data_IF_063955955306
#
_entry.id   IF_063955955306
#
_cell.length_a   1.000
_cell.length_b   1.000
_cell.length_c   1.000
_cell.angle_alpha   90.00
_cell.angle_beta   90.00
_cell.angle_gamma   90.00
#
_symmetry.space_group_name_H-M   'P 1'
#
loop_
_entity.id
_entity.type
_entity.pdbx_description
1 polymer ?
#
# COMPACT_ATOMS: atom_id res chain seq x y z
N UNK A 1 28.59 13.58 -23.50
CA UNK A 1 26.99 12.39 -23.19
C UNK A 1 26.80 12.07 -21.50
N UNK A 2 26.14 13.42 -21.13
CA UNK A 2 25.81 12.69 -19.78
C UNK A 2 24.01 11.96 -20.32
N UNK A 3 24.32 10.53 -20.10
CA UNK A 3 23.02 9.51 -20.06
C UNK A 3 21.96 10.18 -18.90
N UNK A 4 21.17 10.87 -18.81
CA UNK A 4 20.28 11.29 -18.24
C UNK A 4 19.25 9.76 -17.97
N UNK A 5 19.57 9.38 -16.92
CA UNK A 5 19.31 7.98 -16.63
C UNK A 5 17.20 8.29 -16.29
N UNK A 6 16.81 7.62 -17.40
CA UNK A 6 15.53 7.40 -17.20
C UNK A 6 14.84 6.67 -15.87
N UNK A 7 14.40 8.09 -15.54
CA UNK A 7 14.15 7.42 -13.81
C UNK A 7 12.98 6.31 -13.93
N UNK A 8 12.72 5.52 -14.66
CA UNK A 8 11.30 4.61 -14.81
C UNK A 8 10.97 4.17 -13.42
N UNK A 9 9.96 5.41 -13.30
CA UNK A 9 8.92 5.36 -11.94
C UNK A 9 8.30 3.71 -12.18
N UNK A 10 9.14 2.95 -11.03
CA UNK A 10 8.73 1.50 -10.59
C UNK A 10 7.53 1.52 -9.37
N UNK A 11 6.17 2.00 -10.25
CA UNK A 11 5.16 1.79 -9.47
C UNK A 11 4.55 0.65 -9.76
N UNK A 12 3.97 -0.40 -9.10
CA UNK A 12 3.31 -1.62 -9.73
C UNK A 12 1.88 -1.99 -9.82
N UNK A 13 1.64 -2.40 -11.22
CA UNK A 13 0.32 -2.56 -11.99
C UNK A 13 -0.39 -2.47 -10.15
N UNK A 14 -1.07 -1.32 -10.13
CA UNK A 14 -2.40 -1.51 -9.49
C UNK A 14 -1.81 -0.75 -8.41
N UNK A 15 -0.73 0.53 -8.09
CA UNK A 15 -0.53 1.10 -7.43
C UNK A 15 -0.43 2.70 -8.38
N UNK A 16 -0.75 3.98 -7.49
CA UNK A 16 -0.79 4.78 -8.01
C UNK A 16 0.39 6.07 -7.58
N UNK A 17 0.95 6.83 -7.81
CA UNK A 17 1.58 7.84 -7.57
C UNK A 17 0.60 8.72 -6.37
N UNK A 18 1.51 9.21 -5.48
CA UNK A 18 0.82 9.76 -3.97
C UNK A 18 1.88 10.98 -4.01
N UNK A 19 0.90 11.62 -3.77
CA UNK A 19 1.77 12.90 -2.63
C UNK A 19 1.49 13.04 -0.85
N UNK A 20 2.88 12.00 -0.61
CA UNK A 20 3.03 11.08 0.38
C UNK A 20 3.00 12.31 1.27
N UNK A 21 3.17 13.18 1.34
CA UNK A 21 3.62 14.27 2.61
C UNK A 21 1.72 14.53 2.91
N UNK A 22 0.64 14.69 2.34
CA UNK A 22 -0.90 14.99 2.34
C UNK A 22 -0.90 14.00 3.19
N UNK A 23 -0.63 12.79 3.35
CA UNK A 23 -0.89 11.78 4.22
C UNK A 23 -0.09 11.66 5.55
N UNK A 24 0.95 12.49 5.98
CA UNK A 24 1.14 12.55 7.26
C UNK A 24 0.43 13.76 8.24
N UNK A 25 0.29 14.05 7.26
CA UNK A 25 -0.57 15.48 8.37
C UNK A 25 -1.88 15.04 8.90
N UNK A 26 -2.43 13.75 8.28
CA UNK A 26 -3.69 13.60 8.68
C UNK A 26 -3.94 13.23 10.21
N UNK A 27 -4.66 12.62 10.80
CA UNK A 27 -4.84 12.22 12.40
C UNK A 27 -4.40 10.82 12.47
N UNK A 28 -4.02 10.33 13.27
CA UNK A 28 -3.32 8.62 13.36
C UNK A 28 -4.27 7.95 13.00
N UNK A 29 -5.40 7.94 12.95
CA UNK A 29 -6.30 6.35 12.58
C UNK A 29 -7.01 6.76 11.02
N UNK A 30 -6.17 7.51 10.26
CA UNK A 30 -6.74 7.58 8.87
C UNK A 30 -6.79 6.04 8.60
N UNK A 31 -7.57 5.61 7.53
CA UNK A 31 -7.44 4.31 6.88
C UNK A 31 -5.64 3.94 6.05
N UNK A 32 -5.09 5.44 5.83
CA UNK A 32 -3.74 5.37 5.29
C UNK A 32 -2.84 5.20 5.98
N UNK A 33 -2.84 5.46 7.42
CA UNK A 33 -2.15 5.27 8.62
C UNK A 33 -2.02 3.48 8.81
N UNK A 34 -3.40 3.57 9.10
CA UNK A 34 -3.46 1.77 9.30
C UNK A 34 -3.15 1.05 8.19
N UNK A 35 -3.58 1.09 7.18
CA UNK A 35 -2.80 0.42 6.16
C UNK A 35 -1.27 0.22 6.34
N UNK A 36 -0.61 1.63 6.40
CA UNK A 36 0.76 2.02 6.32
C UNK A 36 1.46 0.71 7.38
N UNK A 37 0.59 0.48 8.79
CA UNK A 37 1.27 -0.18 9.67
C UNK A 37 0.91 -1.01 9.49
N UNK A 38 -0.02 -1.92 8.88
CA UNK A 38 0.00 -2.99 8.26
C UNK A 38 0.98 -3.36 7.33
N UNK A 39 1.69 -2.49 6.08
CA UNK A 39 2.76 -2.88 5.23
C UNK A 39 4.24 -3.23 6.11
N UNK A 40 4.23 -2.16 7.26
CA UNK A 40 5.44 -2.05 7.81
C UNK A 40 5.66 -3.68 8.19
N UNK A 41 4.64 -4.41 8.51
CA UNK A 41 4.73 -5.57 9.02
C UNK A 41 4.74 -6.74 8.20
N UNK A 42 4.16 -6.50 6.80
CA UNK A 42 4.61 -7.29 5.40
C UNK A 42 6.05 -7.20 5.44
N UNK A 43 6.51 -6.05 5.40
CA UNK A 43 7.70 -5.18 5.06
C UNK A 43 8.96 -5.37 5.69
N UNK A 44 8.81 -6.40 6.97
CA UNK A 44 9.87 -5.58 8.28
C UNK A 44 11.09 -5.53 7.96
N UNK A 45 11.74 -5.59 6.92
CA UNK A 45 13.07 -5.22 6.62
C UNK A 45 13.74 -4.70 5.40
N UNK A 46 11.95 -4.22 4.50
CA UNK A 46 12.71 -3.29 3.77
C UNK A 46 12.22 -2.16 4.51
N UNK A 47 13.44 -0.34 4.35
CA UNK A 47 13.38 0.21 4.89
C UNK A 47 12.92 0.51 6.61
N UNK A 48 13.80 0.21 7.39
CA UNK A 48 12.85 -0.63 8.77
C UNK A 48 12.78 1.17 9.80
N UNK A 49 13.44 1.89 9.33
CA UNK A 49 13.29 3.73 9.51
C UNK A 49 12.07 4.23 8.70
N UNK A 50 11.76 3.42 7.48
CA UNK A 50 10.62 4.54 6.97
C UNK A 50 9.55 4.57 7.22
N UNK A 51 8.70 5.84 6.73
CA UNK A 51 7.45 6.11 6.73
C UNK A 51 6.89 5.23 5.98
N UNK A 52 5.37 5.16 6.60
CA UNK A 52 4.46 4.28 5.87
C UNK A 52 3.55 4.38 5.54
N UNK A 53 2.58 4.48 4.34
CA UNK A 53 1.26 4.70 4.10
C UNK A 53 0.81 3.19 3.71
N UNK A 54 -0.14 2.83 3.76
CA UNK A 54 -1.02 2.35 2.44
C UNK A 54 -2.11 2.89 1.91
N UNK A 55 -2.57 2.14 0.44
CA UNK A 55 -3.79 2.66 -0.08
C UNK A 55 -4.82 1.47 -1.04
N UNK A 56 -5.43 1.59 -1.07
CA UNK A 56 -6.32 0.38 -1.67
C UNK A 56 -5.59 0.23 -3.16
N UNK A 57 -5.22 -0.75 -3.55
CA UNK A 57 -4.88 -1.18 -5.36
C UNK A 57 -6.50 -1.13 -6.02
N UNK A 58 -5.67 0.09 -7.01
CA UNK A 58 -6.85 0.40 -8.00
C UNK A 58 -6.95 -0.70 -8.93
N UNK A 59 -8.25 -0.75 -9.42
CA UNK A 59 -8.53 -2.47 -10.16
C UNK A 59 -8.09 -3.06 -9.59
N UNK A 60 -7.31 -3.41 -8.05
CA UNK A 60 -7.39 -4.54 -8.03
C UNK A 60 -7.59 -4.99 -6.52
N UNK A 61 -9.06 -5.88 -6.74
CA UNK A 61 -9.67 -6.43 -5.39
C UNK A 61 -8.62 -6.61 -4.57
N UNK A 62 -8.86 -6.63 -3.03
CA UNK A 62 -8.08 -7.70 -2.16
C UNK A 62 -6.53 -7.67 -2.17
N UNK A 63 -6.27 -5.98 -3.10
CA UNK A 63 -5.28 -5.93 -2.95
C UNK A 63 -5.04 -3.96 -2.01
N UNK A 64 -3.53 -4.26 -1.87
CA UNK A 64 -3.12 -2.46 -0.79
C UNK A 64 -1.99 -2.52 -1.74
N UNK A 65 -1.15 -1.07 -2.12
CA UNK A 65 -0.21 -0.61 -1.85
C UNK A 65 0.50 0.29 -0.98
N UNK A 66 1.08 -0.38 -1.09
CA UNK A 66 2.16 -0.08 0.48
C UNK A 66 3.85 1.02 -0.21
N UNK A 67 3.54 2.10 0.22
CA UNK A 67 4.04 3.25 0.06
C UNK A 67 5.40 3.67 0.97
N UNK A 68 6.50 3.34 0.83
CA UNK A 68 7.33 3.50 2.32
C UNK A 68 8.22 5.26 1.87
N UNK A 69 7.94 6.15 2.35
CA UNK A 69 9.37 7.37 2.51
C UNK A 69 10.35 6.84 3.32
N UNK A 70 11.64 6.49 2.22
CA UNK A 70 12.84 5.87 3.11
C UNK A 70 13.55 7.36 4.00
N UNK A 71 14.68 7.38 4.73
CA UNK A 71 14.96 7.98 5.30
C UNK A 71 15.83 9.14 4.25
N UNK A 72 16.11 8.53 3.22
CA UNK A 72 16.78 9.63 2.25
C UNK A 72 15.72 10.74 1.42
N UNK A 73 14.20 10.79 1.82
CA UNK A 73 12.97 10.62 1.05
C UNK A 73 12.74 10.34 -0.30
N UNK A 74 13.05 9.05 -0.66
CA UNK A 74 12.95 8.87 -1.82
C UNK A 74 11.63 7.58 -1.35
N UNK A 75 10.40 7.79 -2.22
CA UNK A 75 9.48 6.84 -2.65
C UNK A 75 9.85 5.41 -3.14
N UNK A 76 8.87 4.21 -2.34
CA UNK A 76 9.34 3.19 -2.74
C UNK A 76 7.75 2.32 -2.84
N UNK A 77 7.34 2.07 -3.79
CA UNK A 77 6.23 1.30 -4.38
C UNK A 77 6.03 -0.39 -3.53
N UNK A 78 5.00 -0.91 -3.23
CA UNK A 78 5.09 -2.29 -3.02
C UNK A 78 3.18 -3.34 -2.84
N UNK A 79 3.18 -3.93 -4.18
CA UNK A 79 1.70 -4.51 -4.25
C UNK A 79 1.81 -5.71 -2.96
N UNK A 80 1.18 -5.34 -2.17
CA UNK A 80 0.72 -6.74 -1.27
C UNK A 80 -1.04 -7.41 -1.20
N UNK A 81 -1.37 -8.50 -0.55
CA UNK A 81 -2.68 -8.74 -0.07
C UNK A 81 -3.20 -7.54 0.91
N UNK A 82 -4.58 -7.14 1.05
CA UNK A 82 -5.08 -6.71 2.04
C UNK A 82 -4.88 -7.68 3.14
N UNK A 83 -5.40 -7.23 4.33
CA UNK A 83 -5.46 -7.57 5.45
C UNK A 83 -6.81 -9.12 5.71
N UNK A 84 -6.41 -9.96 6.12
CA UNK A 84 -7.82 -10.66 6.50
C UNK A 84 -8.44 -9.97 6.92
N UNK A 85 -10.09 -10.15 6.29
CA UNK A 85 -11.50 -9.50 6.48
C UNK A 85 -11.54 -8.32 5.93
N UNK A 86 -10.70 -7.93 5.16
CA UNK A 86 -10.61 -6.44 4.82
C UNK A 86 -11.98 -5.78 3.90
N UNK A 87 -12.76 -5.23 3.72
CA UNK A 87 -13.96 -5.15 3.32
C UNK A 87 -13.61 -5.13 1.97
N UNK A 88 -14.07 -6.01 0.84
CA UNK A 88 -14.22 -5.81 -0.60
C UNK A 88 -16.08 -5.82 -1.41
N UNK A 89 -16.23 -5.27 -2.61
CA UNK A 89 -17.41 -4.74 -2.66
C UNK A 89 -18.92 -6.03 -2.13
N UNK A 90 -18.41 -7.04 -2.33
CA UNK A 90 -19.44 -8.35 -2.06
C UNK A 90 -19.01 -9.24 -1.24
N UNK A 91 -18.54 -8.90 0.19
CA UNK A 91 -17.66 -9.31 1.00
C UNK A 91 -16.35 -9.35 2.10
N UNK A 92 -15.49 -9.95 2.28
CA UNK A 92 -14.21 -9.49 2.85
C UNK A 92 -13.28 -10.82 2.15
N UNK A 93 -11.77 -9.99 1.65
CA UNK A 93 -10.24 -10.61 1.64
C UNK A 93 -10.08 -11.55 2.65
N UNK A 94 -10.47 -12.67 2.17
CA UNK A 94 -9.10 -13.87 2.51
C UNK A 94 -7.48 -14.35 2.83
N UNK A 95 -6.90 -14.79 3.39
CA UNK A 95 -5.46 -14.69 2.86
C UNK A 95 -4.68 -15.00 1.84
N UNK A 96 -6.03 -15.44 0.95
CA UNK A 96 -5.28 -15.85 -0.62
C UNK A 96 -4.98 -14.79 -1.15
N UNK A 97 -5.80 -13.58 -0.57
CA UNK A 97 -6.16 -12.28 -1.36
C UNK A 97 -7.49 -12.27 -2.28
N UNK A 98 -8.29 -12.88 -2.11
CA UNK A 98 -9.19 -13.07 -2.61
C UNK A 98 -10.82 -12.48 -2.31
N UNK A 99 -11.21 -11.87 -2.77
CA UNK A 99 -12.69 -11.26 -2.00
C UNK A 99 -13.59 -12.56 -1.91
N UNK A 100 -14.35 -12.77 -0.78
CA UNK A 100 -15.12 -14.40 -0.50
C UNK A 100 -16.14 -13.30 -0.49
N UNK A 101 -17.11 -13.72 -1.10
CA UNK A 101 -18.49 -13.43 -0.68
C UNK A 101 -19.06 -14.06 0.67
N UNK A 102 -20.41 -12.89 1.85
CA UNK A 102 -20.87 -13.09 2.77
C UNK A 102 -21.77 -14.62 2.29
N UNK A 103 -21.61 -15.62 3.12
CA UNK A 103 -22.75 -16.14 2.94
C UNK A 103 -23.68 -16.27 3.34
N UNK A 104 -25.10 -15.33 2.57
CA UNK A 104 -26.18 -15.20 3.50
C UNK A 104 -26.43 -16.30 4.85
N UNK A 105 -26.68 -16.19 6.05
CA UNK A 105 -26.90 -17.18 7.03
C UNK A 105 -28.29 -17.09 6.71
#
# INVERSE_FOLDING_TARGET
>A
TRKSAEETTNVPDGCTKVNFDSFLNTTENTLAKTLGRYCKLVYPNIHPNGKWIGITGQGKVCRVCCICKDTEGALHYSLTKAPNQFPCPNGKCNSKGKCIKKTSS
#
